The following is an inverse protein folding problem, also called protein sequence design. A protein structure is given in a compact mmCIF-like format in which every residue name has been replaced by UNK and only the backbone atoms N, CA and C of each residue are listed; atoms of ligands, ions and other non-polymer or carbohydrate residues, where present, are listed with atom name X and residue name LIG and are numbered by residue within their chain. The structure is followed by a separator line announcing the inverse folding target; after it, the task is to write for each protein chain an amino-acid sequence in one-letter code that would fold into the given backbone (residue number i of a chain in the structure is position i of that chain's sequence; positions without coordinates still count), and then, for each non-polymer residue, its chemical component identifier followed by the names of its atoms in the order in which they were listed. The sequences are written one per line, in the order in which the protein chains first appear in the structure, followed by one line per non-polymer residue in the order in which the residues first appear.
data_IF_851207146604
#
_entry.id   IF_851207146604
#
_cell.length_a   1.000
_cell.length_b   1.000
_cell.length_c   1.000
_cell.angle_alpha   90.00
_cell.angle_beta   90.00
_cell.angle_gamma   90.00
#
_symmetry.space_group_name_H-M   'P 1'
#
loop_
_entity.id
_entity.type
_entity.pdbx_description
1 polymer ?
#
# COMPACT_ATOMS: atom_id res chain seq x y z
N UNK A 1 68.22 13.70 64.99
CA UNK A 1 66.75 15.02 64.86
C UNK A 1 66.84 14.97 63.10
N UNK A 2 66.06 14.00 62.71
CA UNK A 2 65.57 13.94 61.16
C UNK A 2 64.18 13.74 61.11
N UNK A 3 63.58 15.06 60.33
CA UNK A 3 62.23 14.70 59.94
C UNK A 3 62.44 14.23 58.90
N UNK A 4 61.45 13.49 58.78
CA UNK A 4 60.71 12.78 57.46
C UNK A 4 59.59 13.71 57.20
N UNK A 5 59.84 14.24 55.89
CA UNK A 5 58.35 14.88 55.17
C UNK A 5 57.81 13.73 53.94
N UNK A 6 56.58 13.31 54.57
CA UNK A 6 55.92 12.54 53.87
C UNK A 6 55.22 13.23 52.46
N UNK A 7 55.41 13.14 51.35
CA UNK A 7 54.78 13.34 50.13
C UNK A 7 52.83 12.70 49.69
N UNK A 8 52.62 13.09 49.87
CA UNK A 8 51.14 12.75 49.84
C UNK A 8 50.47 13.31 48.34
N UNK A 9 50.75 11.80 46.99
CA UNK A 9 50.49 12.01 45.87
C UNK A 9 49.26 12.23 45.56
N UNK A 10 47.79 12.69 45.38
CA UNK A 10 46.76 13.09 45.20
C UNK A 10 47.10 12.08 44.11
N UNK A 11 46.44 11.26 43.16
CA UNK A 11 46.27 10.22 42.43
C UNK A 11 44.62 11.30 42.11
N UNK A 12 44.50 11.99 41.20
CA UNK A 12 43.16 12.70 40.20
C UNK A 12 42.42 11.47 39.42
N UNK A 13 42.08 10.30 39.73
CA UNK A 13 41.11 9.90 38.75
C UNK A 13 40.26 10.79 37.74
N UNK A 14 40.55 10.76 36.58
CA UNK A 14 39.16 11.55 35.65
C UNK A 14 38.79 10.82 35.08
N UNK A 15 37.75 10.47 35.24
CA UNK A 15 36.53 9.80 34.39
C UNK A 15 36.16 10.20 33.27
N UNK A 16 37.18 9.88 32.15
CA UNK A 16 36.59 10.89 31.07
C UNK A 16 34.94 9.77 30.96
N UNK A 17 33.43 10.76 30.70
CA UNK A 17 32.85 10.52 30.12
C UNK A 17 32.82 10.44 28.80
N UNK A 18 32.94 9.15 27.80
CA UNK A 18 32.87 9.06 26.65
C UNK A 18 31.02 9.32 26.33
N UNK A 19 30.77 10.51 26.06
CA UNK A 19 29.12 10.36 25.86
C UNK A 19 28.90 9.70 24.46
N UNK A 20 28.59 8.67 24.49
CA UNK A 20 28.30 8.16 22.78
C UNK A 20 27.40 8.53 22.69
N UNK A 21 27.63 9.63 21.45
CA UNK A 21 26.32 10.20 20.90
C UNK A 21 26.19 9.45 19.53
N UNK A 22 25.20 8.68 19.76
CA UNK A 22 24.51 8.19 18.69
C UNK A 22 23.97 8.70 17.82
N UNK A 23 24.64 9.03 16.67
CA UNK A 23 24.90 10.22 15.73
C UNK A 23 23.39 9.45 15.23
N UNK A 24 22.72 10.60 15.31
CA UNK A 24 21.07 10.66 14.85
C UNK A 24 21.61 10.57 13.52
N UNK A 25 21.32 10.09 12.86
CA UNK A 25 21.50 9.84 10.90
C UNK A 25 20.46 10.84 10.53
N UNK A 26 20.43 12.36 10.12
CA UNK A 26 19.69 13.05 9.99
C UNK A 26 18.83 12.40 9.04
N UNK A 27 17.62 12.71 9.20
CA UNK A 27 16.21 12.07 8.71
C UNK A 27 16.19 13.16 7.36
N UNK A 28 16.18 12.02 6.37
CA UNK A 28 16.12 11.52 5.20
C UNK A 28 15.50 13.22 4.31
N UNK A 29 15.92 13.87 3.21
CA UNK A 29 15.34 14.88 2.69
C UNK A 29 14.15 14.65 2.38
N UNK A 30 12.59 15.28 2.96
CA UNK A 30 11.28 15.36 2.49
C UNK A 30 10.96 16.57 1.75
N UNK A 31 9.89 16.74 1.15
CA UNK A 31 9.13 18.01 0.72
C UNK A 31 9.39 19.10 1.43
N UNK A 32 8.67 18.39 2.51
CA UNK A 32 8.44 19.30 3.87
C UNK A 32 9.27 19.08 5.19
N UNK A 33 10.38 19.76 5.45
CA UNK A 33 11.43 19.43 6.56
C UNK A 33 10.54 18.93 7.41
N UNK A 34 11.33 17.49 8.30
CA UNK A 34 10.51 17.02 9.38
C UNK A 34 9.20 16.03 9.10
N UNK A 35 8.59 16.27 7.96
CA UNK A 35 7.31 16.06 7.69
C UNK A 35 7.38 14.30 7.04
N UNK A 36 6.99 13.64 6.40
CA UNK A 36 6.49 12.53 5.44
C UNK A 36 5.13 12.90 5.01
N UNK A 37 4.91 13.45 3.72
CA UNK A 37 3.83 13.79 2.81
C UNK A 37 3.80 12.62 2.31
N UNK A 38 2.21 11.68 2.92
CA UNK A 38 2.11 10.38 2.45
C UNK A 38 0.66 10.52 1.77
N UNK A 39 0.93 10.10 -0.16
CA UNK A 39 -0.50 10.40 -0.31
C UNK A 39 -1.21 8.81 -0.30
N UNK A 40 -2.63 9.19 -0.36
CA UNK A 40 -3.76 8.03 -1.00
C UNK A 40 -4.55 8.53 -1.99
N UNK A 41 -5.29 7.55 -2.41
CA UNK A 41 -6.08 7.71 -3.54
C UNK A 41 -7.26 7.52 -3.38
N UNK A 42 -8.31 7.45 -3.95
CA UNK A 42 -9.45 7.13 -3.18
C UNK A 42 -9.63 5.76 -2.34
N UNK A 43 -10.79 6.05 -1.25
CA UNK A 43 -11.24 5.35 -0.42
C UNK A 43 -11.23 4.46 -1.10
N UNK A 44 -9.88 2.85 -0.16
CA UNK A 44 -9.99 1.38 -0.33
C UNK A 44 -10.70 0.88 1.63
N UNK A 45 -11.88 0.31 1.17
CA UNK A 45 -11.83 -0.25 2.81
C UNK A 45 -10.80 -0.96 3.45
N UNK A 46 -10.25 -0.90 4.27
CA UNK A 46 -9.55 -1.70 5.35
C UNK A 46 -8.14 -1.10 4.81
N UNK A 47 -7.75 -0.34 3.86
CA UNK A 47 -6.25 0.25 3.34
C UNK A 47 -6.30 1.72 3.73
N UNK A 48 -7.06 2.30 2.70
CA UNK A 48 -6.91 3.78 3.33
C UNK A 48 -8.31 4.24 3.07
N UNK A 49 -8.37 4.79 4.42
CA UNK A 49 -10.08 5.55 4.22
C UNK A 49 -10.51 6.90 5.24
N UNK A 50 -10.63 7.90 4.64
CA UNK A 50 -10.72 9.37 5.19
C UNK A 50 -11.70 9.79 4.24
N UNK A 51 -11.84 11.40 4.65
CA UNK A 51 -12.37 12.50 3.60
C UNK A 51 -11.14 13.47 3.06
N UNK A 52 -11.85 13.60 2.26
CA UNK A 52 -10.73 14.49 1.21
C UNK A 52 -11.56 16.10 1.26
N UNK A 53 -10.77 16.86 1.81
CA UNK A 53 -10.64 18.58 1.94
C UNK A 53 -9.72 19.28 0.83
N UNK A 54 -10.00 19.67 -0.14
CA UNK A 54 -9.01 19.74 -1.06
C UNK A 54 -7.67 18.90 -1.47
N UNK A 55 -6.41 19.21 -1.21
CA UNK A 55 -5.44 18.13 -1.23
C UNK A 55 -5.52 17.48 -0.13
N UNK A 56 -5.57 17.37 1.08
CA UNK A 56 -5.57 17.27 2.42
C UNK A 56 -6.65 15.54 2.71
N UNK A 57 -5.85 14.80 3.23
CA UNK A 57 -6.64 13.29 3.21
C UNK A 57 -7.23 13.60 4.74
N UNK A 58 -8.22 14.06 5.48
CA UNK A 58 -8.52 14.32 6.73
C UNK A 58 -8.92 12.66 7.08
N UNK A 59 -9.09 12.74 8.91
CA UNK A 59 -9.20 11.39 9.42
C UNK A 59 -8.72 10.21 8.55
N UNK A 60 -7.46 9.74 8.50
CA UNK A 60 -7.27 8.64 7.58
C UNK A 60 -7.78 7.62 8.69
N UNK A 61 -7.95 6.62 8.13
CA UNK A 61 -7.72 5.20 8.36
C UNK A 61 -7.68 4.00 8.15
N UNK A 62 -6.76 2.88 8.59
CA UNK A 62 -6.74 1.87 7.94
C UNK A 62 -5.03 1.18 7.75
N UNK A 63 -4.70 0.03 7.25
CA UNK A 63 -4.12 -1.14 6.87
C UNK A 63 -2.12 0.34 6.63
N UNK A 64 -2.99 1.05 5.56
CA UNK A 64 -1.70 2.14 4.78
C UNK A 64 -1.09 2.93 5.43
N UNK A 65 -2.61 3.66 6.43
CA UNK A 65 -2.47 4.52 7.69
C UNK A 65 -1.16 4.36 8.88
N UNK A 66 -1.90 3.02 9.02
CA UNK A 66 -0.96 3.02 10.26
C UNK A 66 0.12 2.55 9.64
N UNK A 67 0.35 1.84 9.21
CA UNK A 67 1.86 1.41 8.01
C UNK A 67 2.93 2.55 7.82
N UNK A 68 2.27 3.28 7.13
CA UNK A 68 3.35 4.61 6.74
C UNK A 68 3.69 5.46 7.60
N UNK A 69 2.27 5.32 8.94
CA UNK A 69 2.49 6.01 9.92
C UNK A 69 3.98 5.56 10.82
N UNK A 70 4.00 4.39 11.01
CA UNK A 70 4.67 2.87 11.65
C UNK A 70 6.28 3.65 11.05
N UNK A 71 6.28 3.67 10.01
CA UNK A 71 7.46 4.17 8.49
C UNK A 71 7.97 5.63 9.36
N UNK A 72 6.78 6.75 8.97
CA UNK A 72 7.03 7.83 9.59
C UNK A 72 8.04 7.95 10.80
N UNK A 73 7.27 7.46 11.99
CA UNK A 73 8.14 7.28 13.07
C UNK A 73 9.32 6.86 13.03
N UNK A 74 9.74 5.56 12.46
CA UNK A 74 10.87 4.82 12.60
C UNK A 74 11.85 6.25 11.70
N UNK A 75 11.63 6.76 10.56
CA UNK A 75 11.90 7.93 10.23
C UNK A 75 12.67 9.40 10.92
N UNK A 76 11.94 9.03 12.14
CA UNK A 76 11.99 10.14 13.31
C UNK A 76 11.10 11.44 12.54
N UNK A 77 10.28 11.50 11.47
CA UNK A 77 9.00 12.44 10.80
C UNK A 77 8.01 12.01 11.57
N UNK A 78 7.08 13.53 11.07
CA UNK A 78 5.31 13.19 10.83
C UNK A 78 4.67 13.06 10.13
N UNK A 79 4.11 12.05 10.19
CA UNK A 79 3.10 11.62 8.74
C UNK A 79 2.08 13.01 8.58
N UNK A 80 2.23 13.59 7.26
CA UNK A 80 1.33 14.40 6.89
C UNK A 80 0.54 13.52 5.57
N UNK A 81 -1.09 13.94 5.58
CA UNK A 81 -1.61 13.22 4.85
C UNK A 81 -2.74 14.16 3.42
N UNK A 82 -2.23 13.79 2.15
CA UNK A 82 -3.20 14.02 1.44
C UNK A 82 -3.42 12.99 -0.18
N UNK A 83 -4.04 13.59 -0.62
CA UNK A 83 -4.73 12.98 -1.41
C UNK A 83 -3.89 13.19 -3.06
N UNK A 84 -4.03 11.91 -3.85
CA UNK A 84 -3.36 12.45 -4.92
C UNK A 84 -4.42 10.99 -5.84
N UNK A 85 -4.70 11.50 -6.87
CA UNK A 85 -5.60 10.51 -8.14
C UNK A 85 -4.60 9.39 -8.14
N UNK A 86 -5.20 8.13 -8.91
CA UNK A 86 -4.82 6.98 -9.07
C UNK A 86 -4.07 7.64 -10.86
N UNK A 87 -4.76 7.67 -11.77
CA UNK A 87 -4.40 8.35 -12.78
C UNK A 87 -2.77 9.28 -12.29
N UNK A 88 -2.37 9.88 -11.73
CA UNK A 88 -1.32 10.81 -11.81
C UNK A 88 -0.41 9.78 -10.45
N UNK A 89 -0.55 8.69 -10.45
CA UNK A 89 0.48 7.83 -9.50
C UNK A 89 1.53 7.47 -10.28
N UNK A 90 1.34 6.95 -11.35
CA UNK A 90 2.54 6.77 -12.14
C UNK A 90 3.06 7.47 -13.41
N UNK A 91 1.82 8.85 -13.09
CA UNK A 91 2.43 9.75 -14.70
C UNK A 91 3.72 10.31 -14.10
N UNK A 92 4.29 10.62 -15.24
CA UNK A 92 6.07 11.17 -15.34
C UNK A 92 5.60 12.85 -14.63
N UNK A 93 6.76 12.98 -14.06
CA UNK A 93 7.03 14.26 -13.48
C UNK A 93 6.65 14.25 -12.32
N UNK A 94 6.52 16.08 -11.72
CA UNK A 94 6.32 16.10 -10.15
C UNK A 94 5.49 15.51 -9.31
N UNK A 95 5.54 14.84 -8.26
CA UNK A 95 4.20 14.25 -7.61
C UNK A 95 4.34 15.29 -6.10
N UNK A 96 3.15 15.40 -5.92
CA UNK A 96 2.72 16.21 -5.01
C UNK A 96 2.81 15.66 -3.38
N UNK A 97 3.57 14.66 -3.26
CA UNK A 97 3.85 13.24 -2.13
C UNK A 97 5.48 12.89 -2.53
N UNK A 98 5.82 12.94 -0.86
CA UNK A 98 7.17 11.86 -0.48
C UNK A 98 7.46 10.86 -1.38
N UNK A 99 6.22 10.13 -0.46
CA UNK A 99 5.66 8.75 -0.84
C UNK A 99 4.21 8.52 -0.91
N UNK A 100 3.58 7.50 -1.61
CA UNK A 100 2.24 6.99 -1.89
C UNK A 100 1.59 5.55 -1.06
N UNK A 101 1.02 5.33 -0.70
CA UNK A 101 0.46 3.80 -0.52
C UNK A 101 -0.98 4.31 -1.20
N UNK A 102 -1.27 3.07 -2.55
CA UNK A 102 -2.85 2.98 -3.00
C UNK A 102 -2.77 1.44 -3.35
N UNK A 103 -2.05 0.31 -2.87
CA UNK A 103 -2.43 -0.98 -3.35
C UNK A 103 -1.47 -1.32 -4.63
N UNK A 104 -0.72 -0.33 -4.86
CA UNK A 104 -0.22 -0.42 -6.22
C UNK A 104 1.02 -1.08 -6.29
N UNK A 105 0.73 -2.65 -7.06
CA UNK A 105 1.39 -3.73 -7.81
C UNK A 105 2.55 -2.86 -8.27
N UNK A 106 3.83 -3.84 -8.01
CA UNK A 106 5.22 -3.49 -8.39
C UNK A 106 4.85 -4.35 -9.48
N UNK A 107 5.57 -3.47 -10.52
CA UNK A 107 5.57 -3.78 -12.13
C UNK A 107 7.01 -3.34 -12.50
N UNK A 108 7.66 -3.73 -13.52
CA UNK A 108 8.50 -3.20 -14.31
C UNK A 108 8.45 -2.09 -15.43
N UNK A 109 7.12 -2.52 -15.83
CA UNK A 109 6.27 -1.00 -16.38
C UNK A 109 6.25 -0.01 -15.71
N UNK A 110 5.68 0.32 -14.79
CA UNK A 110 5.63 1.43 -13.21
C UNK A 110 6.95 1.80 -12.62
N UNK A 111 7.81 0.84 -12.71
CA UNK A 111 9.42 1.29 -12.30
C UNK A 111 9.67 1.86 -13.27
N UNK A 112 9.15 2.16 -14.61
CA UNK A 112 10.24 3.13 -15.46
C UNK A 112 10.13 4.39 -14.84
N UNK A 113 8.89 4.85 -14.55
CA UNK A 113 8.61 6.33 -14.43
C UNK A 113 8.27 6.59 -12.74
N UNK A 114 8.61 5.50 -11.72
CA UNK A 114 8.53 5.70 -10.42
C UNK A 114 9.51 4.73 -9.43
N UNK A 115 9.83 5.11 -8.49
CA UNK A 115 10.58 3.90 -7.66
C UNK A 115 9.03 3.51 -6.52
N UNK A 116 9.86 2.22 -6.62
CA UNK A 116 9.09 1.56 -5.58
C UNK A 116 9.43 1.05 -4.37
N UNK A 117 8.82 0.79 -2.97
CA UNK A 117 9.48 0.37 -1.98
C UNK A 117 9.34 -1.02 -2.19
N UNK A 118 10.55 -1.81 -1.00
CA UNK A 118 10.36 -3.25 -0.54
C UNK A 118 8.48 -3.73 -0.38
N UNK A 119 8.26 -4.92 -0.87
CA UNK A 119 6.56 -5.31 -0.66
C UNK A 119 6.32 -5.25 0.70
N UNK A 120 5.11 -4.95 0.54
CA UNK A 120 4.60 -4.23 2.18
C UNK A 120 3.43 -5.52 1.96
N UNK A 121 2.56 -6.14 1.33
CA UNK A 121 1.38 -6.76 1.04
C UNK A 121 1.59 -8.14 -0.24
N UNK A 122 1.13 -8.87 -0.25
CA UNK A 122 0.79 -9.76 -1.45
C UNK A 122 -0.77 -9.92 -1.91
N UNK A 123 -0.85 -9.94 -2.90
CA UNK A 123 -1.85 -9.81 -3.52
C UNK A 123 -2.37 -10.98 -5.04
N UNK A 124 -2.86 -11.20 -5.47
CA UNK A 124 -3.47 -11.56 -6.76
C UNK A 124 -4.95 -11.21 -7.01
N UNK A 125 -5.23 -11.30 -8.25
CA UNK A 125 -6.24 -11.18 -8.63
C UNK A 125 -7.12 -11.44 -8.17
N UNK A 126 -8.59 -10.59 -8.08
CA UNK A 126 -10.19 -11.46 -7.61
C UNK A 126 -11.21 -11.15 -8.90
N UNK A 127 -12.15 -11.98 -8.53
CA UNK A 127 -13.45 -11.05 -9.23
C UNK A 127 -14.53 -10.86 -8.29
N UNK A 128 -15.04 -9.76 -8.32
CA UNK A 128 -16.43 -9.21 -7.91
C UNK A 128 -17.68 -9.62 -8.44
N UNK A 129 -18.65 -10.45 -8.22
CA UNK A 129 -20.10 -10.65 -9.00
C UNK A 129 -21.02 -9.64 -9.04
N UNK A 130 -21.62 -9.37 -10.12
CA UNK A 130 -23.03 -8.86 -9.45
C UNK A 130 -24.05 -9.41 -9.41
N UNK A 131 -24.79 -8.80 -8.48
CA UNK A 131 -26.08 -10.47 -8.56
C UNK A 131 -26.58 -10.35 -8.99
N UNK A 132 -26.70 -9.91 -10.44
CA UNK A 132 -27.60 -10.21 -11.67
C UNK A 132 -26.58 -11.51 -12.44
N UNK A 133 -25.42 -11.82 -12.27
CA UNK A 133 -24.72 -12.66 -13.06
C UNK A 133 -24.30 -13.70 -12.48
N UNK A 134 -24.48 -15.11 -13.11
CA UNK A 134 -24.31 -16.27 -12.68
C UNK A 134 -22.81 -16.13 -12.30
N UNK A 135 -22.14 -16.46 -11.25
CA UNK A 135 -20.79 -17.14 -10.78
C UNK A 135 -20.07 -18.10 -11.87
N UNK A 136 -18.97 -17.43 -12.12
CA UNK A 136 -18.04 -18.39 -12.94
C UNK A 136 -17.43 -19.84 -12.17
N UNK A 137 -17.69 -20.81 -12.78
CA UNK A 137 -16.39 -21.77 -12.18
C UNK A 137 -15.42 -21.81 -12.45
N UNK A 138 -14.93 -21.06 -13.81
CA UNK A 138 -14.01 -21.11 -14.57
C UNK A 138 -13.25 -19.73 -15.28
N UNK A 139 -11.90 -19.95 -15.87
CA UNK A 139 -11.72 -19.03 -16.57
C UNK A 139 -12.66 -18.89 -18.25
N UNK A 140 -12.78 -20.22 -18.49
CA UNK A 140 -13.58 -20.19 -19.53
C UNK A 140 -15.47 -19.42 -19.03
N UNK A 141 -15.98 -19.69 -18.18
CA UNK A 141 -17.12 -18.97 -17.94
C UNK A 141 -16.91 -17.68 -17.62
N UNK A 142 -15.67 -16.98 -17.07
CA UNK A 142 -15.54 -15.56 -16.97
C UNK A 142 -15.38 -14.87 -18.25
N UNK A 143 -14.91 -15.56 -19.13
CA UNK A 143 -14.40 -15.08 -20.27
C UNK A 143 -15.93 -14.97 -21.03
N UNK A 144 -17.08 -15.29 -20.57
CA UNK A 144 -18.31 -15.26 -21.28
C UNK A 144 -19.30 -13.50 -20.85
N UNK A 145 -18.83 -13.45 -19.38
CA UNK A 145 -19.16 -12.47 -19.00
C UNK A 145 -18.99 -11.14 -19.46
N UNK A 146 -20.00 -9.80 -19.29
CA UNK A 146 -19.76 -8.87 -19.25
C UNK A 146 -18.70 -8.09 -18.05
N UNK A 147 -17.01 -8.19 -18.46
CA UNK A 147 -15.89 -7.46 -17.50
C UNK A 147 -15.92 -6.37 -17.71
N UNK A 148 -15.18 -5.84 -16.31
CA UNK A 148 -14.73 -4.67 -16.20
C UNK A 148 -13.88 -4.85 -15.04
N UNK A 149 -12.99 -3.38 -15.39
CA UNK A 149 -11.54 -3.16 -14.90
C UNK A 149 -11.47 -1.53 -14.27
N UNK A 150 -10.97 -1.24 -13.75
CA UNK A 150 -10.36 0.60 -13.23
C UNK A 150 -9.11 0.69 -14.68
N UNK A 151 -9.22 1.50 -15.20
CA UNK A 151 -7.96 1.97 -16.15
C UNK A 151 -6.66 1.79 -15.27
N UNK A 152 -5.19 1.72 -16.05
CA UNK A 152 -4.04 1.81 -15.39
C UNK A 152 -3.80 0.42 -14.80
N UNK A 153 -4.86 -0.57 -14.50
CA UNK A 153 -4.72 -1.70 -13.16
C UNK A 153 -4.42 -2.98 -13.73
N UNK A 154 -3.41 -3.51 -13.38
CA UNK A 154 -3.26 -5.03 -13.44
C UNK A 154 -4.12 -5.80 -13.94
N UNK A 155 -5.14 -5.73 -13.12
CA UNK A 155 -6.47 -6.47 -13.36
C UNK A 155 -7.30 -6.16 -14.75
N UNK A 156 -7.08 -4.66 -15.60
CA UNK A 156 -7.48 -4.37 -16.50
C UNK A 156 -6.38 -5.01 -17.46
N UNK A 157 -4.91 -5.13 -17.06
CA UNK A 157 -4.12 -5.71 -18.13
C UNK A 157 -4.22 -6.94 -18.45
N UNK A 158 -4.63 -7.82 -17.08
CA UNK A 158 -5.27 -9.15 -16.92
C UNK A 158 -6.56 -9.47 -17.84
N UNK A 159 -7.26 -8.76 -18.00
CA UNK A 159 -8.77 -8.95 -18.54
C UNK A 159 -7.65 -9.06 -20.47
N UNK A 160 -7.61 -8.11 -20.84
CA UNK A 160 -6.37 -7.68 -22.10
C UNK A 160 -5.75 -8.66 -22.56
N UNK A 161 -5.00 -9.28 -21.79
CA UNK A 161 -3.66 -9.71 -22.26
C UNK A 161 -3.87 -11.44 -21.86
N UNK A 162 -4.93 -12.08 -21.26
CA UNK A 162 -5.21 -13.27 -20.26
C UNK A 162 -6.44 -13.65 -20.75
N UNK A 163 -7.39 -12.98 -20.70
CA UNK A 163 -8.49 -13.32 -20.10
C UNK A 163 -8.95 -13.31 -21.99
N UNK A 164 -8.48 -12.28 -22.43
CA UNK A 164 -9.38 -12.14 -23.91
C UNK A 164 -11.15 -12.15 -24.20
N UNK A 165 -12.01 -11.76 -23.20
CA UNK A 165 -13.46 -12.30 -22.80
C UNK A 165 -13.77 -12.06 -24.39
N UNK A 166 -15.26 -12.46 -24.35
CA UNK A 166 -15.65 -12.44 -25.48
C UNK A 166 -16.76 -11.21 -26.25
N UNK A 167 -17.11 -10.45 -25.43
CA UNK A 167 -17.82 -9.08 -24.94
C UNK A 167 -16.75 -8.08 -24.53
N UNK A 168 -16.23 -6.99 -25.13
CA UNK A 168 -15.30 -5.91 -24.60
C UNK A 168 -15.33 -5.42 -23.45
N UNK A 169 -14.99 -5.58 -22.52
CA UNK A 169 -14.21 -4.68 -21.11
C UNK A 169 -15.14 -3.53 -20.99
N UNK A 170 -15.38 -3.51 -20.22
CA UNK A 170 -15.67 -2.19 -19.58
C UNK A 170 -14.46 -0.96 -18.80
N UNK A 171 -14.17 0.16 -19.08
CA UNK A 171 -13.35 0.43 -18.71
C UNK A 171 -13.89 1.81 -17.53
N UNK A 172 -13.41 1.82 -16.26
CA UNK A 172 -13.47 2.96 -15.47
C UNK A 172 -12.59 3.48 -14.79
N UNK A 173 -12.72 4.94 -15.11
CA UNK A 173 -11.77 5.80 -14.20
C UNK A 173 -11.64 5.94 -12.38
N UNK A 174 -12.64 5.03 -12.38
CA UNK A 174 -12.26 4.68 -10.50
C UNK A 174 -12.49 3.54 -9.80
N UNK A 175 -12.13 3.29 -9.22
CA UNK A 175 -12.51 2.20 -8.05
C UNK A 175 -13.96 2.25 -7.65
N UNK A 176 -14.31 3.54 -7.06
CA UNK A 176 -15.73 3.61 -6.91
C UNK A 176 -16.57 3.80 -8.08
N UNK A 177 -16.37 3.82 -9.05
CA UNK A 177 -17.06 3.64 -10.53
C UNK A 177 -17.40 2.26 -11.09
N UNK A 178 -16.29 1.56 -11.02
CA UNK A 178 -16.40 0.10 -11.26
C UNK A 178 -17.07 -0.66 -10.18
N UNK A 179 -17.01 -0.14 -8.91
CA UNK A 179 -17.75 -0.70 -8.11
C UNK A 179 -19.36 -0.83 -7.99
N UNK A 180 -19.45 0.93 -8.50
CA UNK A 180 -21.21 0.91 -8.79
C UNK A 180 -21.70 0.18 -9.75
N UNK A 181 -20.68 0.00 -10.87
CA UNK A 181 -21.05 -0.44 -11.84
C UNK A 181 -21.49 -1.96 -11.93
N UNK A 182 -20.82 -2.77 -10.95
CA UNK A 182 -21.33 -4.11 -10.19
C UNK A 182 -22.82 -4.04 -9.94
N UNK A 183 -22.78 -2.94 -9.11
CA UNK A 183 -24.07 -2.73 -8.37
C UNK A 183 -25.29 -2.82 -8.81
N UNK A 184 -25.32 -2.04 -9.91
CA UNK A 184 -26.01 -1.54 -10.62
C UNK A 184 -26.77 -3.06 -11.87
N UNK A 185 -25.69 -3.62 -11.95
CA UNK A 185 -25.63 -4.96 -13.10
C UNK A 185 -25.54 -4.15 -14.20
N UNK A 186 -24.51 -3.28 -14.64
CA UNK A 186 -23.76 -2.61 -15.92
C UNK A 186 -22.71 -3.83 -16.41
N UNK A 187 -22.08 -4.49 -14.93
CA UNK A 187 -21.13 -4.96 -14.89
C UNK A 187 -21.49 -6.48 -14.31
N UNK A 188 -20.82 -7.35 -14.39
CA UNK A 188 -21.60 -9.31 -14.53
C UNK A 188 -19.97 -9.49 -13.72
N UNK A 189 -18.83 -9.04 -14.10
CA UNK A 189 -17.62 -9.78 -13.37
C UNK A 189 -16.59 -8.68 -13.42
N UNK A 190 -16.03 -7.59 -12.02
CA UNK A 190 -15.31 -6.64 -11.88
C UNK A 190 -13.75 -7.58 -11.50
N UNK A 191 -12.75 -8.00 -12.19
CA UNK A 191 -11.66 -7.57 -12.24
C UNK A 191 -10.91 -7.17 -11.29
N UNK A 192 -10.32 -7.17 -10.04
CA UNK A 192 -9.65 -5.99 -9.24
C UNK A 192 -9.05 -6.93 -8.04
N UNK A 193 -7.26 -6.39 -7.50
CA UNK A 193 -7.28 -7.26 -6.43
C UNK A 193 -7.76 -8.08 -5.47
N UNK A 194 -7.80 -9.23 -4.98
CA UNK A 194 -8.72 -9.76 -4.10
C UNK A 194 -8.82 -9.17 -2.64
N UNK A 195 -7.89 -8.45 -1.77
CA UNK A 195 -7.82 -8.26 -0.91
C UNK A 195 -8.98 -6.79 -0.79
N UNK A 196 -9.04 -6.10 -1.60
CA UNK A 196 -9.68 -5.04 -2.12
C UNK A 196 -11.16 -5.62 -1.97
N UNK A 197 -11.52 -6.40 -3.02
CA UNK A 197 -13.13 -6.93 -3.76
C UNK A 197 -13.36 -7.71 -1.81
N UNK A 198 -12.68 -8.61 -1.76
CA UNK A 198 -13.18 -8.99 -0.27
C UNK A 198 -13.45 -8.04 0.52
N UNK A 199 -13.11 -7.17 1.30
CA UNK A 199 -13.02 -6.07 1.99
C UNK A 199 -13.96 -5.35 1.51
N UNK A 200 -13.96 -5.38 0.56
CA UNK A 200 -15.45 -3.80 0.13
C UNK A 200 -16.60 -5.40 0.00
N UNK A 201 -16.71 -6.36 -0.33
CA UNK A 201 -17.51 -7.45 -0.48
C UNK A 201 -17.96 -7.58 1.36
N UNK A 202 -17.59 -7.78 2.20
CA UNK A 202 -17.66 -7.78 3.61
C UNK A 202 -17.98 -6.79 4.30
N UNK A 203 -17.55 -5.36 3.89
CA UNK A 203 -18.19 -4.15 4.37
C UNK A 203 -19.44 -3.99 4.23
N UNK A 204 -19.90 -4.34 2.47
CA UNK A 204 -20.93 -4.07 1.79
C UNK A 204 -21.59 -5.12 1.21
N UNK A 205 -22.50 -5.81 1.79
CA UNK A 205 -22.52 -7.83 1.89
C UNK A 205 -24.03 -8.11 0.93
N UNK A 206 -24.66 -6.50 0.99
CA UNK A 206 -26.07 -6.93 0.28
C UNK A 206 -25.70 -6.31 -1.04
N UNK A 207 -24.47 -5.03 -1.19
CA UNK A 207 -24.58 -4.37 -2.38
C UNK A 207 -23.81 -5.02 -3.52
N UNK A 208 -23.27 -6.48 -3.64
CA UNK A 208 -22.90 -7.53 -4.41
C UNK A 208 -23.08 -8.47 -4.64
N UNK A 209 -23.25 -9.33 -5.67
CA UNK A 209 -22.62 -11.10 -5.66
C UNK A 209 -21.58 -11.46 -4.96
N UNK A 210 -21.76 -12.79 -4.61
CA UNK A 210 -20.10 -13.49 -4.46
C UNK A 210 -18.88 -13.15 -4.79
N UNK A 211 -18.23 -12.85 -3.94
CA UNK A 211 -16.42 -12.87 -4.70
C UNK A 211 -16.76 -14.62 -5.64
N UNK A 212 -16.00 -14.49 -6.53
CA UNK A 212 -16.46 -15.30 -7.76
C UNK A 212 -15.20 -16.31 -7.75
N UNK A 213 -14.28 -15.58 -7.32
CA UNK A 213 -13.05 -16.55 -6.96
C UNK A 213 -12.06 -15.75 -7.16
N UNK A 214 -10.11 -15.86 -7.24
CA UNK A 214 -9.88 -15.35 -7.05
C UNK A 214 -8.61 -16.10 -8.32
N UNK A 215 -7.53 -15.39 -9.12
CA UNK A 215 -6.86 -15.64 -9.89
C UNK A 215 -4.72 -15.34 -9.66
N UNK A 216 -4.30 -16.79 -9.19
CA UNK A 216 -3.31 -16.55 -9.13
C UNK A 216 -2.17 -15.32 -10.09
N UNK A 217 -1.96 -14.50 -9.39
CA UNK A 217 -1.20 -13.42 -10.30
C UNK A 217 0.66 -13.39 -9.22
N UNK A 218 0.11 -13.77 -8.13
CA UNK A 218 1.93 -13.42 -7.63
C UNK A 218 2.02 -12.08 -7.21
N UNK A 219 0.82 -11.21 -7.23
CA UNK A 219 1.12 -9.58 -6.85
C UNK A 219 1.83 -9.02 -5.82
N UNK A 220 2.41 -8.10 -5.83
CA UNK A 220 3.15 -7.48 -4.53
C UNK A 220 2.86 -6.07 -4.46
N UNK A 221 2.46 -5.61 -3.48
CA UNK A 221 1.88 -4.11 -3.55
C UNK A 221 3.76 -3.14 -2.89
N UNK A 222 3.99 -2.59 -3.18
CA UNK A 222 5.19 -1.59 -2.93
C UNK A 222 4.81 -0.05 -2.72
N UNK A 223 4.48 0.76 -1.64
CA UNK A 223 4.78 2.31 -1.94
C UNK A 223 5.34 2.68 -3.08
N UNK A 224 4.76 3.84 -3.44
CA UNK A 224 5.51 4.75 -4.44
C UNK A 224 5.89 5.80 -4.13
N UNK A 225 6.94 6.06 -4.43
CA UNK A 225 8.32 7.08 -4.56
C UNK A 225 8.45 8.23 -5.96
N UNK A 226 8.71 9.30 -5.66
CA UNK A 226 9.37 10.02 -7.19
C UNK A 226 10.47 9.00 -8.00
N UNK A 227 10.51 8.93 -8.89
CA UNK A 227 11.43 8.41 -9.61
C UNK A 227 13.00 9.01 -9.27
N UNK A 228 14.23 7.98 -8.87
CA UNK A 228 15.40 8.29 -8.45
C UNK A 228 14.88 9.13 -6.81
N UNK A 229 13.78 8.56 -5.86
CA UNK A 229 13.76 9.71 -4.59
C UNK A 229 14.86 8.63 -3.66
N UNK A 230 15.81 10.15 -3.16
CA UNK A 230 16.90 9.46 -1.76
C UNK A 230 16.19 8.99 -0.69
N UNK A 231 14.64 8.85 -0.70
CA UNK A 231 14.19 8.33 0.87
C UNK A 231 14.08 6.84 0.32
N UNK A 232 14.05 5.79 -0.75
CA UNK A 232 13.38 4.67 -0.99
C UNK A 232 14.62 4.10 -0.34
N UNK A 233 15.67 3.89 -0.05
CA UNK A 233 16.82 3.07 0.70
C UNK A 233 16.31 3.16 1.99
N UNK A 234 16.03 4.00 2.98
CA UNK A 234 15.51 4.57 4.04
C UNK A 234 13.98 3.89 4.43
N UNK A 235 13.02 4.22 3.32
CA UNK A 235 11.95 3.74 3.48
C UNK A 235 12.17 2.04 3.63
N UNK A 236 12.72 1.64 2.45
CA UNK A 236 13.34 -0.26 2.38
C UNK A 236 13.65 -0.56 3.84
N UNK A 237 14.33 0.05 4.00
CA UNK A 237 15.14 -0.39 6.09
C UNK A 237 14.58 -0.07 6.82
N UNK A 238 13.37 0.59 6.97
CA UNK A 238 12.01 0.70 7.84
C UNK A 238 10.94 -0.34 7.49
N UNK A 239 10.59 -0.96 6.10
CA UNK A 239 9.84 -2.01 5.92
C UNK A 239 10.12 -3.05 6.25
N UNK A 240 11.58 -3.58 6.32
CA UNK A 240 12.20 -4.96 6.12
C UNK A 240 12.69 -4.96 7.93
N UNK A 241 12.49 -3.69 8.78
CA UNK A 241 12.35 -3.75 9.93
C UNK A 241 10.91 -4.43 10.40
N UNK A 242 10.08 -3.50 9.86
CA UNK A 242 8.94 -3.86 10.43
C UNK A 242 8.16 -5.09 10.53
N UNK A 243 8.50 -5.73 8.68
CA UNK A 243 8.90 -7.61 8.51
C UNK A 243 8.90 -8.45 9.73
N UNK A 244 10.55 -7.58 9.62
CA UNK A 244 11.42 -8.77 10.78
C UNK A 244 10.28 -8.73 12.43
N UNK A 245 9.83 -7.16 12.67
CA UNK A 245 9.42 -7.45 14.31
C UNK A 245 8.14 -7.49 14.21
N UNK A 246 7.42 -8.32 13.08
CA UNK A 246 6.43 -8.70 12.90
C UNK A 246 5.25 -7.41 13.17
N UNK A 247 5.78 -6.34 12.86
CA UNK A 247 4.40 -5.11 13.13
C UNK A 247 3.37 -5.52 11.87
N UNK A 248 4.06 -5.35 10.69
CA UNK A 248 3.38 -5.64 9.43
C UNK A 248 2.29 -7.18 9.70
N UNK A 249 2.65 -7.92 9.75
CA UNK A 249 1.97 -9.01 9.98
C UNK A 249 0.44 -8.49 10.91
N UNK A 250 1.57 -7.95 12.34
CA UNK A 250 -0.21 -7.47 13.26
C UNK A 250 -1.06 -6.30 12.59
N UNK A 251 -0.38 -5.60 11.89
CA UNK A 251 -1.43 -4.70 11.17
C UNK A 251 -2.45 -5.60 10.11
N UNK A 252 -1.50 -6.13 9.39
CA UNK A 252 -2.51 -7.25 8.43
C UNK A 252 -3.66 -7.96 9.09
N UNK A 253 -3.01 -8.82 10.11
CA UNK A 253 -4.49 -9.15 11.26
C UNK A 253 -5.18 -8.36 11.55
N UNK A 254 -4.92 -6.96 12.32
CA UNK A 254 -5.85 -5.98 12.40
C UNK A 254 -6.90 -5.22 11.92
N UNK A 255 -6.29 -5.06 10.59
CA UNK A 255 -7.48 -4.46 9.23
C UNK A 255 -8.21 -5.23 8.24
N UNK A 256 -7.79 -6.81 8.28
CA UNK A 256 -7.75 -7.82 7.19
C UNK A 256 -8.11 -9.22 7.99
N UNK A 257 -9.69 -9.21 8.89
CA UNK A 257 -10.28 -10.08 9.31
C UNK A 257 -10.79 -11.22 8.28
N UNK A 258 -9.97 -11.86 7.13
CA UNK A 258 -10.20 -12.37 5.80
C UNK A 258 -9.30 -13.48 5.67
N UNK A 259 -9.10 -14.51 5.81
CA UNK A 259 -8.42 -15.63 4.87
C UNK A 259 -8.38 -15.27 3.91
N UNK A 260 -7.67 -14.72 3.02
CA UNK A 260 -7.75 -14.41 1.39
C UNK A 260 -7.57 -16.03 0.52
N UNK A 261 -6.98 -16.59 1.32
CA UNK A 261 -6.49 -18.67 0.30
C UNK A 261 -7.63 -19.26 0.31
N UNK A 262 -8.85 -18.96 1.51
CA UNK A 262 -9.75 -19.90 1.36
C UNK A 262 -10.65 -19.14 0.32
N UNK A 263 -10.52 -18.17 -0.80
CA UNK A 263 -11.04 -17.76 -1.82
C UNK A 263 -10.80 -18.61 -3.05
N UNK A 264 -11.76 -19.33 -3.71
CA UNK A 264 -11.73 -20.40 -4.71
C UNK A 264 -10.77 -19.93 -5.59
N UNK A 265 -9.84 -20.81 -6.26
CA UNK A 265 -9.30 -20.43 -7.54
C UNK A 265 -9.69 -20.85 -9.09
N UNK A 266 -10.13 -19.75 -9.35
CA UNK A 266 -10.36 -19.70 -10.75
C UNK A 266 -9.39 -20.14 -11.53
N UNK A 267 -9.66 -21.91 -12.41
CA UNK A 267 -9.03 -22.23 -13.33
C UNK A 267 -9.29 -22.27 -15.03
#
# INVERSE_FOLDING_TARGET
MKRLIALVAAATLTVALAAVAAARTAAPPTMSPGTLTVAFGDSAVNFAAGTVHGNTYVNPKGYEVDLSSAIAKGLGLKPAFVFSPWAKLFAPGHKNFDISFQEATITPQRAKTVDFTHAYFNANQGVLMSKKAATPKSIADLKKLQTCAQTDTTGLTWIQQKLHPTKKELIYQSTAAAFLAVQVGRCDALVLDTPIIASEKKAHPKAYGPVGGQIITNEKYGAVLPKSSKLTASVNAQIDKLWKNGTIGKLQKKWFNVNFSEIAVLK
#
